data_IF_203160525089
#
_entry.id   IF_203160525089
#
_cell.length_a   1.000
_cell.length_b   1.000
_cell.length_c   1.000
_cell.angle_alpha   90.00
_cell.angle_beta   90.00
_cell.angle_gamma   90.00
#
_symmetry.space_group_name_H-M   'P 1'
#
loop_
_entity.id
_entity.type
_entity.pdbx_description
1 polymer ?
2 non-polymer ?
3 water ?
#
# COMPACT_ATOMS: atom_id res chain seq x y z
N UNK A 8 4.56 -10.88 24.65
CA UNK A 8 5.44 -10.35 23.55
C UNK A 8 5.68 -11.45 22.52
N UNK A 9 5.56 -11.13 21.23
CA UNK A 9 5.96 -12.02 20.09
C UNK A 9 7.50 -12.11 20.07
N UNK A 10 8.06 -13.13 20.71
CA UNK A 10 9.52 -13.40 20.73
C UNK A 10 9.97 -13.57 19.28
N UNK A 11 10.86 -12.68 18.80
CA UNK A 11 11.42 -12.73 17.42
C UNK A 11 12.32 -13.97 17.32
N UNK A 12 12.05 -14.84 16.33
CA UNK A 12 12.67 -16.17 16.15
C UNK A 12 14.20 -16.04 16.12
N UNK A 13 14.92 -17.00 16.73
CA UNK A 13 16.39 -17.16 16.64
C UNK A 13 16.78 -17.43 15.18
N UNK A 14 18.03 -17.15 14.81
CA UNK A 14 18.50 -17.27 13.40
C UNK A 14 18.43 -18.73 12.93
N UNK A 15 18.59 -19.70 13.83
CA UNK A 15 18.58 -21.14 13.51
C UNK A 15 18.04 -21.92 14.70
N UNK A 16 17.00 -22.73 14.49
CA UNK A 16 16.36 -23.55 15.55
C UNK A 16 16.50 -25.03 15.18
N UNK A 17 17.54 -25.73 15.68
CA UNK A 17 17.71 -27.16 15.43
C UNK A 17 16.57 -28.03 15.99
N UNK A 18 15.80 -27.50 16.94
CA UNK A 18 14.60 -28.17 17.53
C UNK A 18 13.35 -27.78 16.74
N UNK A 19 13.51 -27.26 15.52
CA UNK A 19 12.40 -26.80 14.66
C UNK A 19 11.72 -27.95 13.95
N UNK A 20 10.44 -27.78 13.62
CA UNK A 20 9.61 -28.79 12.92
C UNK A 20 10.12 -28.97 11.48
N UNK A 21 10.21 -30.23 11.05
CA UNK A 21 10.63 -30.64 9.69
C UNK A 21 9.43 -30.58 8.74
N UNK A 22 8.23 -30.78 9.29
CA UNK A 22 6.95 -30.91 8.54
C UNK A 22 6.47 -29.52 8.12
N UNK A 23 6.45 -29.23 6.82
CA UNK A 23 5.93 -27.95 6.27
C UNK A 23 4.48 -27.74 6.71
N UNK A 24 3.75 -28.82 7.00
CA UNK A 24 2.30 -28.80 7.37
C UNK A 24 2.10 -28.15 8.74
N UNK A 25 3.14 -28.14 9.59
CA UNK A 25 3.12 -27.57 10.96
C UNK A 25 3.41 -26.06 10.94
N UNK A 26 3.73 -25.47 9.78
CA UNK A 26 4.03 -24.01 9.69
C UNK A 26 2.81 -23.19 10.13
N UNK A 27 3.08 -22.04 10.76
CA UNK A 27 2.07 -21.00 11.12
C UNK A 27 2.56 -19.64 10.62
N UNK A 28 1.65 -18.73 10.31
CA UNK A 28 2.00 -17.34 9.87
C UNK A 28 2.79 -16.70 11.02
N UNK A 29 2.30 -16.84 12.25
CA UNK A 29 2.96 -16.37 13.51
C UNK A 29 2.99 -17.52 14.51
N UNK A 30 3.93 -17.46 15.46
CA UNK A 30 4.01 -18.34 16.66
C UNK A 30 4.21 -19.80 16.25
N UNK A 31 4.71 -20.05 15.04
CA UNK A 31 5.13 -21.39 14.58
C UNK A 31 6.43 -21.79 15.23
N UNK A 32 6.93 -23.00 14.95
CA UNK A 32 8.20 -23.52 15.50
C UNK A 32 9.09 -23.95 14.33
N UNK A 33 9.52 -23.00 13.47
CA UNK A 33 10.35 -23.33 12.32
C UNK A 33 11.84 -23.49 12.66
N UNK A 34 12.58 -24.19 11.80
CA UNK A 34 14.07 -24.26 11.80
C UNK A 34 14.63 -22.92 11.33
N UNK A 35 13.88 -22.19 10.49
CA UNK A 35 14.26 -20.91 9.85
C UNK A 35 15.24 -21.20 8.71
N UNK A 36 15.44 -22.46 8.35
CA UNK A 36 15.92 -22.81 7.00
C UNK A 36 14.70 -22.68 6.10
N UNK A 37 14.88 -22.09 4.91
CA UNK A 37 13.82 -21.89 3.89
C UNK A 37 13.67 -23.22 3.13
N UNK A 38 12.95 -24.16 3.75
CA UNK A 38 12.69 -25.52 3.20
C UNK A 38 11.54 -25.40 2.19
N UNK A 39 11.86 -24.94 0.97
CA UNK A 39 10.88 -24.51 -0.05
C UNK A 39 10.48 -25.67 -0.98
N UNK A 40 10.95 -26.89 -0.71
CA UNK A 40 10.53 -28.13 -1.42
C UNK A 40 9.10 -28.47 -1.04
N UNK A 41 8.68 -28.14 0.19
CA UNK A 41 7.28 -28.26 0.68
C UNK A 41 6.76 -26.85 1.04
N UNK A 42 5.67 -26.47 0.40
CA UNK A 42 4.99 -25.15 0.56
C UNK A 42 3.61 -25.42 1.16
N UNK A 43 3.34 -24.89 2.35
CA UNK A 43 2.00 -24.95 2.97
C UNK A 43 1.10 -23.89 2.33
N UNK A 44 1.60 -22.66 2.20
CA UNK A 44 0.82 -21.47 1.74
C UNK A 44 1.14 -21.17 0.28
N UNK A 45 0.54 -21.95 -0.63
CA UNK A 45 0.72 -21.87 -2.10
C UNK A 45 0.60 -20.41 -2.58
N UNK A 46 -0.34 -19.64 -2.02
CA UNK A 46 -0.58 -18.23 -2.40
C UNK A 46 0.67 -17.38 -2.12
N UNK A 47 1.39 -17.65 -1.02
CA UNK A 47 2.60 -16.90 -0.64
C UNK A 47 3.70 -17.12 -1.69
N UNK A 48 3.91 -18.36 -2.13
CA UNK A 48 5.00 -18.71 -3.08
C UNK A 48 4.64 -18.16 -4.47
N UNK A 49 3.40 -18.35 -4.91
CA UNK A 49 2.88 -17.79 -6.18
C UNK A 49 3.10 -16.28 -6.19
N UNK A 50 2.72 -15.59 -5.12
CA UNK A 50 2.82 -14.11 -5.01
C UNK A 50 4.29 -13.68 -5.01
N UNK A 51 5.18 -14.46 -4.40
CA UNK A 51 6.66 -14.21 -4.46
C UNK A 51 7.08 -14.17 -5.94
N UNK A 52 6.79 -15.24 -6.67
CA UNK A 52 7.13 -15.41 -8.11
C UNK A 52 6.56 -14.25 -8.94
N UNK A 53 5.31 -13.85 -8.67
CA UNK A 53 4.59 -12.77 -9.41
C UNK A 53 5.26 -11.42 -9.15
N UNK A 54 5.58 -11.13 -7.89
CA UNK A 54 6.17 -9.83 -7.46
C UNK A 54 7.65 -9.77 -7.84
N UNK A 55 8.35 -10.91 -7.73
CA UNK A 55 9.82 -10.97 -7.81
C UNK A 55 10.32 -11.11 -9.23
N UNK A 56 9.62 -11.91 -10.05
CA UNK A 56 10.04 -12.26 -11.43
C UNK A 56 9.06 -11.71 -12.47
N UNK A 57 7.84 -12.24 -12.52
CA UNK A 57 6.82 -11.93 -13.56
C UNK A 57 6.67 -10.42 -13.74
N UNK A 58 6.45 -9.69 -12.65
CA UNK A 58 6.06 -8.24 -12.66
C UNK A 58 7.31 -7.36 -12.53
N UNK A 59 8.51 -7.92 -12.60
CA UNK A 59 9.78 -7.14 -12.51
C UNK A 59 9.71 -5.97 -13.52
N UNK A 60 10.18 -4.78 -13.12
CA UNK A 60 10.21 -3.58 -13.99
C UNK A 60 11.33 -2.64 -13.56
N UNK A 61 11.84 -1.85 -14.51
CA UNK A 61 12.95 -0.88 -14.34
C UNK A 61 12.39 0.52 -14.61
N UNK A 62 12.21 1.36 -13.56
CA UNK A 62 11.66 2.72 -13.73
C UNK A 62 12.37 3.60 -14.77
N UNK A 63 13.69 3.44 -14.94
CA UNK A 63 14.54 4.28 -15.84
C UNK A 63 14.39 3.84 -17.30
N UNK A 64 13.80 2.66 -17.57
CA UNK A 64 13.48 2.18 -18.95
C UNK A 64 12.19 2.82 -19.45
N UNK A 65 11.47 3.55 -18.60
CA UNK A 65 10.32 4.41 -18.98
C UNK A 65 10.87 5.79 -19.34
N UNK A 66 10.56 6.27 -20.54
CA UNK A 66 11.08 7.55 -21.09
C UNK A 66 10.28 8.71 -20.48
N UNK A 67 10.97 9.80 -20.09
CA UNK A 67 10.38 10.96 -19.38
C UNK A 67 10.74 12.26 -20.11
N UNK A 68 10.59 12.28 -21.44
CA UNK A 68 10.98 13.40 -22.34
C UNK A 68 9.87 14.45 -22.40
N UNK A 69 8.60 14.03 -22.24
CA UNK A 69 7.38 14.87 -22.47
C UNK A 69 7.04 15.68 -21.21
N UNK A 70 6.88 14.99 -20.06
CA UNK A 70 6.25 15.52 -18.82
C UNK A 70 6.92 16.82 -18.34
N UNK A 71 8.24 16.96 -18.50
CA UNK A 71 9.00 18.15 -18.06
C UNK A 71 8.46 19.39 -18.77
N UNK A 72 8.05 19.24 -20.04
CA UNK A 72 7.46 20.33 -20.88
C UNK A 72 6.05 20.64 -20.37
N UNK A 73 5.18 19.62 -20.33
CA UNK A 73 3.76 19.70 -19.89
C UNK A 73 3.67 20.32 -18.49
N UNK A 74 4.61 20.00 -17.60
CA UNK A 74 4.67 20.59 -16.24
C UNK A 74 4.92 22.10 -16.37
N UNK A 75 6.04 22.47 -17.01
CA UNK A 75 6.55 23.86 -17.15
C UNK A 75 5.47 24.80 -17.70
N UNK A 76 4.63 24.33 -18.63
CA UNK A 76 3.66 25.18 -19.39
C UNK A 76 2.22 24.66 -19.21
N UNK A 77 1.91 23.49 -19.76
CA UNK A 77 0.53 23.00 -20.05
C UNK A 77 -0.29 22.84 -18.75
N UNK A 78 0.35 22.52 -17.61
CA UNK A 78 -0.34 22.23 -16.32
C UNK A 78 -0.79 23.53 -15.65
N UNK A 79 -2.03 23.56 -15.15
CA UNK A 79 -2.62 24.65 -14.35
C UNK A 79 -1.90 24.74 -13.01
N UNK A 80 -2.15 25.80 -12.23
CA UNK A 80 -1.53 26.01 -10.89
C UNK A 80 -2.09 24.98 -9.91
N UNK A 81 -3.36 24.61 -10.06
CA UNK A 81 -4.07 23.62 -9.21
C UNK A 81 -3.52 22.22 -9.51
N UNK A 82 -3.31 21.92 -10.80
CA UNK A 82 -2.80 20.60 -11.26
C UNK A 82 -1.38 20.36 -10.72
N UNK A 83 -0.57 21.42 -10.61
CA UNK A 83 0.83 21.35 -10.10
C UNK A 83 0.81 21.12 -8.59
N UNK A 84 -0.12 21.77 -7.88
CA UNK A 84 -0.32 21.67 -6.41
C UNK A 84 -0.65 20.21 -6.06
N UNK A 85 -1.59 19.62 -6.82
CA UNK A 85 -2.03 18.22 -6.64
C UNK A 85 -0.84 17.29 -6.85
N UNK A 86 -0.25 17.33 -8.05
CA UNK A 86 0.96 16.55 -8.45
C UNK A 86 1.92 16.52 -7.26
N UNK A 87 2.25 17.70 -6.74
CA UNK A 87 3.16 17.91 -5.58
C UNK A 87 2.67 17.14 -4.35
N UNK A 88 1.42 17.37 -3.94
CA UNK A 88 0.81 16.81 -2.69
C UNK A 88 0.80 15.28 -2.78
N UNK A 89 0.29 14.74 -3.89
CA UNK A 89 0.10 13.28 -4.10
C UNK A 89 1.48 12.59 -4.05
N UNK A 90 2.43 13.04 -4.87
CA UNK A 90 3.78 12.45 -4.96
C UNK A 90 4.48 12.54 -3.61
N UNK A 91 4.33 13.66 -2.89
CA UNK A 91 4.96 13.87 -1.55
C UNK A 91 4.48 12.78 -0.59
N UNK A 92 3.19 12.46 -0.65
CA UNK A 92 2.49 11.53 0.28
C UNK A 92 2.85 10.09 -0.09
N UNK A 93 2.80 9.75 -1.39
CA UNK A 93 3.17 8.40 -1.87
C UNK A 93 4.64 8.11 -1.56
N UNK A 94 5.50 9.14 -1.59
CA UNK A 94 6.94 9.01 -1.19
C UNK A 94 6.99 8.65 0.30
N UNK A 95 6.20 9.36 1.12
CA UNK A 95 6.06 9.08 2.57
C UNK A 95 5.60 7.63 2.76
N UNK A 96 4.52 7.22 2.11
CA UNK A 96 3.88 5.90 2.29
C UNK A 96 4.88 4.79 1.99
N UNK A 97 5.45 4.80 0.78
CA UNK A 97 6.36 3.73 0.30
C UNK A 97 7.59 3.69 1.21
N UNK A 98 8.05 4.83 1.74
CA UNK A 98 9.18 4.93 2.71
C UNK A 98 8.82 4.16 3.99
N UNK A 99 7.61 4.40 4.51
CA UNK A 99 7.10 3.73 5.74
C UNK A 99 7.04 2.21 5.49
N UNK A 100 6.64 1.84 4.27
CA UNK A 100 6.39 0.43 3.86
C UNK A 100 7.70 -0.37 3.81
N UNK A 101 8.76 0.17 3.20
CA UNK A 101 10.06 -0.55 3.07
C UNK A 101 10.57 -0.85 4.48
N UNK A 102 10.31 0.05 5.43
CA UNK A 102 10.82 -0.01 6.81
C UNK A 102 9.94 -0.94 7.65
N UNK A 103 8.61 -0.80 7.57
CA UNK A 103 7.67 -1.62 8.38
C UNK A 103 7.67 -3.08 7.91
N UNK A 104 7.90 -3.37 6.63
CA UNK A 104 7.83 -4.76 6.10
C UNK A 104 8.99 -5.58 6.69
N UNK A 105 10.07 -4.93 7.14
CA UNK A 105 11.18 -5.61 7.85
C UNK A 105 10.69 -6.09 9.21
N UNK A 106 9.76 -5.34 9.82
CA UNK A 106 9.13 -5.69 11.13
C UNK A 106 8.25 -6.92 10.96
N UNK A 107 7.35 -6.91 9.98
CA UNK A 107 6.45 -8.05 9.68
C UNK A 107 7.28 -9.29 9.37
N UNK A 108 8.20 -9.18 8.39
CA UNK A 108 9.01 -10.32 7.91
C UNK A 108 9.74 -11.02 9.04
N UNK A 109 10.26 -10.28 10.02
CA UNK A 109 11.09 -10.84 11.13
C UNK A 109 10.19 -11.53 12.16
N UNK A 110 8.88 -11.23 12.21
CA UNK A 110 7.90 -11.83 13.15
C UNK A 110 7.20 -13.05 12.54
N UNK A 111 7.26 -13.24 11.21
CA UNK A 111 6.51 -14.31 10.52
C UNK A 111 7.36 -15.60 10.46
N UNK A 112 6.72 -16.74 10.72
CA UNK A 112 7.37 -18.05 10.99
C UNK A 112 7.22 -18.98 9.77
N UNK A 113 6.50 -18.57 8.73
CA UNK A 113 6.33 -19.35 7.48
C UNK A 113 7.28 -18.84 6.40
N UNK A 114 8.34 -19.59 6.03
CA UNK A 114 9.35 -19.11 5.09
C UNK A 114 8.78 -18.57 3.76
N UNK A 115 7.80 -19.26 3.15
CA UNK A 115 7.17 -18.81 1.88
C UNK A 115 6.52 -17.43 2.09
N UNK A 116 5.92 -17.18 3.26
CA UNK A 116 5.28 -15.86 3.56
C UNK A 116 6.39 -14.81 3.76
N UNK A 117 7.46 -15.17 4.46
CA UNK A 117 8.66 -14.31 4.68
C UNK A 117 9.25 -13.91 3.32
N UNK A 118 9.36 -14.89 2.41
CA UNK A 118 9.83 -14.71 1.01
C UNK A 118 8.95 -13.68 0.28
N UNK A 119 7.62 -13.84 0.33
CA UNK A 119 6.63 -12.93 -0.30
C UNK A 119 6.84 -11.50 0.21
N UNK A 120 7.08 -11.34 1.52
CA UNK A 120 7.27 -10.01 2.18
C UNK A 120 8.62 -9.40 1.75
N UNK A 121 9.68 -10.21 1.64
CA UNK A 121 10.98 -9.73 1.13
C UNK A 121 10.76 -9.15 -0.28
N UNK A 122 10.04 -9.87 -1.13
CA UNK A 122 9.69 -9.43 -2.51
C UNK A 122 8.90 -8.12 -2.43
N UNK A 123 7.91 -8.05 -1.54
CA UNK A 123 7.12 -6.82 -1.32
C UNK A 123 8.04 -5.67 -0.91
N UNK A 124 8.93 -5.91 0.06
CA UNK A 124 9.86 -4.89 0.58
C UNK A 124 10.70 -4.35 -0.58
N UNK A 125 11.15 -5.25 -1.47
CA UNK A 125 11.96 -4.87 -2.65
C UNK A 125 11.13 -3.98 -3.59
N UNK A 126 9.90 -4.37 -3.91
CA UNK A 126 8.98 -3.58 -4.78
C UNK A 126 8.80 -2.18 -4.19
N UNK A 127 8.66 -2.09 -2.86
CA UNK A 127 8.54 -0.79 -2.15
C UNK A 127 9.82 0.04 -2.39
N UNK A 128 11.00 -0.58 -2.43
CA UNK A 128 12.28 0.12 -2.71
C UNK A 128 12.28 0.65 -4.15
N UNK A 129 11.75 -0.13 -5.09
CA UNK A 129 11.69 0.25 -6.54
C UNK A 129 10.79 1.48 -6.68
N UNK A 130 9.70 1.55 -5.91
CA UNK A 130 8.78 2.71 -5.92
C UNK A 130 9.54 3.95 -5.47
N UNK A 131 10.32 3.84 -4.40
CA UNK A 131 11.13 4.97 -3.88
C UNK A 131 12.06 5.44 -5.00
N UNK A 132 12.59 4.51 -5.79
CA UNK A 132 13.48 4.78 -6.95
C UNK A 132 12.69 5.48 -8.07
N UNK A 133 11.49 4.99 -8.36
CA UNK A 133 10.56 5.53 -9.39
C UNK A 133 10.23 6.99 -9.10
N UNK A 134 9.88 7.33 -7.86
CA UNK A 134 9.51 8.73 -7.48
C UNK A 134 10.72 9.65 -7.61
N UNK A 135 11.91 9.18 -7.23
CA UNK A 135 13.18 9.95 -7.35
C UNK A 135 13.46 10.23 -8.84
N UNK A 136 13.14 9.27 -9.71
CA UNK A 136 13.35 9.37 -11.18
C UNK A 136 12.33 10.34 -11.77
N UNK A 137 11.07 10.26 -11.32
CA UNK A 137 9.95 11.16 -11.75
C UNK A 137 10.36 12.61 -11.44
N UNK A 138 10.83 12.89 -10.24
CA UNK A 138 11.16 14.26 -9.78
C UNK A 138 12.46 14.74 -10.45
N UNK A 139 13.45 13.86 -10.62
CA UNK A 139 14.73 14.19 -11.29
C UNK A 139 14.43 14.58 -12.76
N UNK A 140 13.42 13.96 -13.36
CA UNK A 140 13.07 14.07 -14.80
C UNK A 140 12.13 15.27 -15.04
N UNK A 141 11.10 15.45 -14.19
CA UNK A 141 9.91 16.29 -14.46
C UNK A 141 10.12 17.73 -13.95
N UNK A 142 10.81 17.90 -12.81
CA UNK A 142 10.89 19.21 -12.09
C UNK A 142 12.36 19.52 -11.78
N UNK A 143 12.61 20.71 -11.25
CA UNK A 143 13.97 21.26 -11.00
C UNK A 143 14.42 20.85 -9.59
N UNK A 144 15.74 20.96 -9.28
CA UNK A 144 16.30 20.44 -8.03
C UNK A 144 15.66 20.98 -6.74
N UNK A 145 15.33 22.28 -6.72
CA UNK A 145 14.76 22.94 -5.51
C UNK A 145 13.33 22.42 -5.32
N UNK A 146 12.55 22.37 -6.41
CA UNK A 146 11.14 21.88 -6.42
C UNK A 146 11.11 20.42 -5.95
N UNK A 147 12.05 19.59 -6.44
CA UNK A 147 12.20 18.16 -6.08
C UNK A 147 12.38 18.01 -4.57
N UNK A 148 13.31 18.76 -3.96
CA UNK A 148 13.55 18.80 -2.49
C UNK A 148 12.24 19.21 -1.79
N UNK A 149 11.61 20.29 -2.29
CA UNK A 149 10.37 20.88 -1.71
C UNK A 149 9.29 19.80 -1.63
N UNK A 150 9.13 19.01 -2.69
CA UNK A 150 8.10 17.93 -2.80
C UNK A 150 8.41 16.81 -1.79
N UNK A 151 9.68 16.42 -1.64
CA UNK A 151 10.14 15.40 -0.66
C UNK A 151 9.83 15.88 0.76
N UNK A 152 9.81 17.20 0.95
CA UNK A 152 9.78 17.88 2.28
C UNK A 152 8.46 18.65 2.46
N UNK A 153 7.44 18.39 1.64
CA UNK A 153 6.21 19.20 1.58
C UNK A 153 5.33 18.97 2.83
N UNK A 154 5.67 17.98 3.67
CA UNK A 154 5.05 17.77 5.01
C UNK A 154 5.47 18.91 5.95
N UNK A 155 6.66 19.47 5.75
CA UNK A 155 7.25 20.54 6.61
C UNK A 155 6.43 21.84 6.50
N UNK A 156 5.72 22.01 5.38
CA UNK A 156 4.91 23.21 5.05
C UNK A 156 3.42 22.97 5.35
N UNK A 157 2.92 21.77 5.03
CA UNK A 157 1.47 21.48 4.88
C UNK A 157 1.02 20.57 6.03
N UNK A 158 0.18 21.08 6.93
CA UNK A 158 -0.23 20.39 8.19
C UNK A 158 -1.12 19.19 7.84
N UNK A 159 -1.99 19.27 6.83
CA UNK A 159 -2.84 18.13 6.40
C UNK A 159 -1.97 16.97 5.89
N UNK A 160 -0.77 17.23 5.37
CA UNK A 160 0.19 16.17 4.91
C UNK A 160 0.94 15.63 6.13
N UNK A 161 1.50 16.50 6.97
CA UNK A 161 2.27 16.13 8.18
C UNK A 161 1.43 15.21 9.07
N UNK A 162 0.13 15.49 9.22
CA UNK A 162 -0.75 14.78 10.17
C UNK A 162 -1.13 13.42 9.55
N UNK A 163 -1.36 13.39 8.24
CA UNK A 163 -1.51 12.15 7.43
C UNK A 163 -0.38 11.17 7.75
N UNK A 164 0.85 11.69 7.83
CA UNK A 164 2.10 10.91 7.99
C UNK A 164 2.25 10.42 9.44
N UNK A 165 2.11 11.34 10.41
CA UNK A 165 2.26 11.03 11.86
C UNK A 165 1.24 9.95 12.24
N UNK A 166 0.07 9.97 11.62
CA UNK A 166 -1.08 9.06 11.88
C UNK A 166 -0.70 7.64 11.43
N UNK A 167 -0.20 7.50 10.20
CA UNK A 167 0.17 6.18 9.64
C UNK A 167 1.31 5.59 10.50
N UNK A 168 2.24 6.42 10.94
CA UNK A 168 3.39 6.03 11.78
C UNK A 168 2.88 5.45 13.11
N UNK A 169 2.07 6.22 13.82
CA UNK A 169 1.56 5.94 15.20
C UNK A 169 1.14 4.48 15.33
N UNK A 170 0.30 4.00 14.40
CA UNK A 170 -0.24 2.62 14.40
C UNK A 170 0.90 1.60 14.23
N UNK A 171 1.91 1.90 13.41
CA UNK A 171 3.10 1.04 13.20
C UNK A 171 4.01 1.12 14.44
N UNK A 172 4.14 2.30 15.04
CA UNK A 172 4.96 2.56 16.25
C UNK A 172 4.43 1.79 17.47
N UNK A 173 3.10 1.63 17.60
CA UNK A 173 2.47 0.84 18.69
C UNK A 173 3.10 -0.55 18.75
N UNK A 174 3.15 -1.24 17.60
CA UNK A 174 3.72 -2.61 17.48
C UNK A 174 5.23 -2.60 17.76
N UNK A 175 5.97 -1.60 17.27
CA UNK A 175 7.45 -1.54 17.46
C UNK A 175 7.77 -1.36 18.95
N UNK A 176 7.05 -0.47 19.65
CA UNK A 176 7.22 -0.20 21.11
C UNK A 176 6.73 -1.41 21.92
N UNK A 177 5.47 -1.83 21.69
CA UNK A 177 4.80 -2.97 22.35
C UNK A 177 4.59 -4.08 21.32
N UNK A 178 5.61 -4.93 21.04
CA UNK A 178 5.47 -5.96 20.02
C UNK A 178 4.64 -7.17 20.48
N UNK A 179 3.43 -6.92 20.98
CA UNK A 179 2.48 -7.95 21.46
C UNK A 179 1.58 -8.38 20.30
N UNK A 180 0.75 -9.40 20.52
CA UNK A 180 -0.09 -10.05 19.47
C UNK A 180 -1.20 -9.10 19.01
N UNK A 181 -1.80 -8.34 19.94
CA UNK A 181 -2.88 -7.36 19.64
C UNK A 181 -2.36 -6.28 18.69
N UNK A 182 -1.21 -5.68 19.04
CA UNK A 182 -0.58 -4.57 18.28
C UNK A 182 -0.02 -5.09 16.95
N UNK A 183 0.18 -6.41 16.81
CA UNK A 183 0.55 -7.07 15.52
C UNK A 183 -0.64 -7.08 14.56
N UNK A 184 -1.82 -7.44 15.07
CA UNK A 184 -3.06 -7.55 14.24
C UNK A 184 -3.40 -6.15 13.74
N UNK A 185 -3.32 -5.16 14.64
CA UNK A 185 -3.56 -3.72 14.37
C UNK A 185 -2.64 -3.25 13.25
N UNK A 186 -1.33 -3.42 13.43
CA UNK A 186 -0.27 -3.07 12.45
C UNK A 186 -0.57 -3.76 11.12
N UNK A 187 -0.89 -5.06 11.14
CA UNK A 187 -1.21 -5.86 9.92
C UNK A 187 -2.43 -5.25 9.22
N UNK A 188 -3.49 -4.94 9.99
CA UNK A 188 -4.75 -4.37 9.43
C UNK A 188 -4.44 -2.99 8.85
N UNK A 189 -3.66 -2.19 9.57
CA UNK A 189 -3.21 -0.86 9.11
C UNK A 189 -2.46 -0.94 7.80
N UNK A 190 -1.60 -1.95 7.66
CA UNK A 190 -0.80 -2.20 6.42
C UNK A 190 -1.78 -2.44 5.26
N UNK A 191 -2.75 -3.33 5.46
CA UNK A 191 -3.82 -3.69 4.49
C UNK A 191 -4.61 -2.45 4.05
N UNK A 192 -4.96 -1.59 5.02
CA UNK A 192 -5.73 -0.33 4.81
C UNK A 192 -4.88 0.63 3.97
N UNK A 193 -3.66 0.93 4.43
CA UNK A 193 -2.68 1.78 3.71
C UNK A 193 -2.57 1.32 2.25
N UNK A 194 -2.51 0.02 2.00
CA UNK A 194 -2.34 -0.57 0.63
C UNK A 194 -3.67 -0.58 -0.11
N UNK A 195 -4.77 -0.80 0.63
CA UNK A 195 -6.16 -0.85 0.12
C UNK A 195 -6.61 0.51 -0.42
N UNK A 196 -6.39 1.58 0.36
CA UNK A 196 -7.08 2.88 0.19
C UNK A 196 -6.10 3.99 -0.20
N UNK A 197 -5.03 4.17 0.58
CA UNK A 197 -4.26 5.43 0.68
C UNK A 197 -3.50 5.76 -0.62
N UNK A 198 -3.46 4.84 -1.59
CA UNK A 198 -2.80 5.05 -2.91
C UNK A 198 -3.78 5.61 -3.94
N UNK A 199 -5.09 5.53 -3.68
CA UNK A 199 -6.12 5.47 -4.75
C UNK A 199 -6.71 6.86 -5.07
N UNK A 200 -6.69 7.82 -4.15
CA UNK A 200 -6.90 9.26 -4.50
C UNK A 200 -5.80 9.67 -5.47
N UNK A 201 -4.55 9.32 -5.12
CA UNK A 201 -3.34 9.57 -5.94
C UNK A 201 -3.44 8.90 -7.31
N UNK A 202 -3.77 7.61 -7.36
CA UNK A 202 -3.89 6.82 -8.62
C UNK A 202 -5.03 7.41 -9.48
N UNK A 203 -6.21 7.64 -8.89
CA UNK A 203 -7.40 8.18 -9.59
C UNK A 203 -7.02 9.51 -10.25
N UNK A 204 -6.40 10.41 -9.49
CA UNK A 204 -5.89 11.74 -9.95
C UNK A 204 -5.00 11.55 -11.18
N UNK A 205 -3.89 10.81 -11.06
CA UNK A 205 -2.88 10.66 -12.14
C UNK A 205 -3.55 10.08 -13.39
N UNK A 206 -4.40 9.07 -13.22
CA UNK A 206 -5.18 8.42 -14.31
C UNK A 206 -6.18 9.41 -14.92
N UNK A 207 -6.60 10.44 -14.17
CA UNK A 207 -7.48 11.53 -14.66
C UNK A 207 -6.69 12.42 -15.63
N UNK A 208 -5.53 12.92 -15.20
CA UNK A 208 -4.60 13.71 -16.05
C UNK A 208 -4.30 12.93 -17.32
N UNK A 209 -4.04 11.62 -17.19
CA UNK A 209 -3.70 10.70 -18.29
C UNK A 209 -4.86 10.51 -19.26
N UNK A 210 -6.09 10.61 -18.77
CA UNK A 210 -7.32 10.45 -19.59
C UNK A 210 -7.38 11.58 -20.62
N UNK A 211 -6.95 12.79 -20.25
CA UNK A 211 -6.92 13.99 -21.13
C UNK A 211 -5.50 14.24 -21.66
N UNK A 212 -4.62 13.23 -21.60
CA UNK A 212 -3.25 13.28 -22.13
C UNK A 212 -2.35 14.26 -21.38
N UNK A 213 -2.41 14.25 -20.04
CA UNK A 213 -1.52 15.08 -19.16
C UNK A 213 -0.65 14.15 -18.30
N UNK A 214 0.68 14.37 -18.33
CA UNK A 214 1.71 13.65 -17.52
C UNK A 214 1.62 12.14 -17.76
N UNK A 215 1.59 11.71 -19.03
CA UNK A 215 1.41 10.28 -19.42
C UNK A 215 2.67 9.47 -19.07
N UNK A 216 3.81 10.15 -18.85
CA UNK A 216 5.08 9.51 -18.41
C UNK A 216 4.92 9.13 -16.94
N UNK A 217 4.69 10.12 -16.07
CA UNK A 217 4.37 9.91 -14.63
C UNK A 217 3.31 8.81 -14.50
N UNK A 218 2.29 8.83 -15.37
CA UNK A 218 1.14 7.88 -15.33
C UNK A 218 1.60 6.48 -15.67
N UNK A 219 2.57 6.33 -16.58
CA UNK A 219 3.19 5.01 -16.92
C UNK A 219 3.80 4.44 -15.63
N UNK A 220 4.69 5.20 -14.99
CA UNK A 220 5.33 4.84 -13.70
C UNK A 220 4.24 4.36 -12.73
N UNK A 221 3.13 5.11 -12.63
CA UNK A 221 2.03 4.89 -11.65
C UNK A 221 1.33 3.55 -11.93
N UNK A 222 1.11 3.22 -13.20
CA UNK A 222 0.46 1.95 -13.62
C UNK A 222 1.26 0.76 -13.07
N UNK A 223 2.59 0.83 -13.15
CA UNK A 223 3.52 -0.23 -12.66
C UNK A 223 3.43 -0.31 -11.13
N UNK A 224 3.52 0.84 -10.46
CA UNK A 224 3.39 0.97 -8.97
C UNK A 224 2.04 0.38 -8.54
N UNK A 225 0.97 0.72 -9.24
CA UNK A 225 -0.43 0.30 -8.91
C UNK A 225 -0.57 -1.22 -9.14
N UNK A 226 0.08 -1.80 -10.17
CA UNK A 226 0.07 -3.26 -10.39
C UNK A 226 0.69 -3.95 -9.17
N UNK A 227 1.76 -3.37 -8.60
CA UNK A 227 2.48 -3.90 -7.41
C UNK A 227 1.56 -3.85 -6.20
N UNK A 228 0.85 -2.74 -6.00
CA UNK A 228 -0.04 -2.50 -4.83
C UNK A 228 -1.19 -3.51 -4.78
N UNK A 229 -1.66 -3.98 -5.93
CA UNK A 229 -2.75 -5.01 -6.00
C UNK A 229 -2.23 -6.33 -5.42
N UNK A 230 -1.01 -6.74 -5.78
CA UNK A 230 -0.35 -7.98 -5.28
C UNK A 230 -0.14 -7.87 -3.76
N UNK A 231 0.30 -6.69 -3.29
CA UNK A 231 0.53 -6.38 -1.85
C UNK A 231 -0.78 -6.52 -1.08
N UNK A 232 -1.85 -5.89 -1.56
CA UNK A 232 -3.23 -6.02 -0.99
C UNK A 232 -3.62 -7.50 -1.00
N UNK A 233 -3.40 -8.20 -2.10
CA UNK A 233 -3.70 -9.65 -2.24
C UNK A 233 -2.90 -10.44 -1.17
N UNK A 234 -1.63 -10.06 -0.94
CA UNK A 234 -0.74 -10.79 0.01
C UNK A 234 -1.30 -10.64 1.43
N UNK A 235 -1.64 -9.42 1.86
CA UNK A 235 -2.07 -9.13 3.24
C UNK A 235 -3.53 -9.53 3.48
N UNK A 236 -4.35 -9.63 2.43
CA UNK A 236 -5.74 -10.16 2.51
C UNK A 236 -5.66 -11.63 2.95
N UNK A 237 -4.80 -12.39 2.28
CA UNK A 237 -4.49 -13.82 2.58
C UNK A 237 -3.92 -13.95 4.00
N UNK A 238 -2.99 -13.06 4.39
CA UNK A 238 -2.32 -13.10 5.72
C UNK A 238 -3.38 -12.88 6.81
N UNK A 239 -4.25 -11.87 6.65
CA UNK A 239 -5.30 -11.53 7.66
C UNK A 239 -6.27 -12.71 7.79
N UNK A 240 -6.73 -13.27 6.66
CA UNK A 240 -7.74 -14.37 6.60
C UNK A 240 -7.14 -15.67 7.16
N UNK A 241 -5.86 -15.92 6.91
CA UNK A 241 -5.13 -17.09 7.46
C UNK A 241 -4.91 -16.90 8.96
N UNK A 242 -4.64 -15.66 9.40
CA UNK A 242 -4.50 -15.30 10.84
C UNK A 242 -5.84 -15.51 11.56
N UNK A 243 -6.96 -15.23 10.89
CA UNK A 243 -8.34 -15.47 11.43
C UNK A 243 -8.48 -16.95 11.80
N UNK A 244 -8.20 -17.85 10.85
CA UNK A 244 -8.35 -19.32 11.00
C UNK A 244 -7.35 -19.85 12.03
N UNK A 245 -6.10 -19.38 12.00
CA UNK A 245 -4.99 -19.97 12.81
C UNK A 245 -4.95 -19.36 14.21
N UNK A 246 -5.44 -18.13 14.40
CA UNK A 246 -5.33 -17.40 15.69
C UNK A 246 -6.64 -16.69 16.00
N UNK A 247 -7.79 -17.41 16.08
CA UNK A 247 -9.09 -16.77 16.29
C UNK A 247 -9.18 -16.06 17.65
N UNK A 248 -8.35 -16.47 18.61
CA UNK A 248 -8.20 -15.86 19.96
C UNK A 248 -7.79 -14.38 19.85
N UNK A 249 -7.20 -13.97 18.73
CA UNK A 249 -6.67 -12.60 18.50
C UNK A 249 -7.77 -11.70 17.91
N UNK A 250 -8.77 -12.28 17.24
CA UNK A 250 -9.91 -11.53 16.67
C UNK A 250 -11.05 -11.50 17.69
N UNK A 251 -10.74 -11.01 18.90
CA UNK A 251 -11.70 -10.67 19.98
C UNK A 251 -12.76 -9.74 19.40
N UNK A 252 -13.95 -9.60 20.04
CA UNK A 252 -14.93 -8.62 19.61
C UNK A 252 -14.40 -7.18 19.67
N UNK A 253 -13.54 -6.86 20.65
CA UNK A 253 -12.86 -5.54 20.81
C UNK A 253 -12.05 -5.23 19.55
N UNK A 254 -11.34 -6.23 19.00
CA UNK A 254 -10.52 -6.11 17.76
C UNK A 254 -11.47 -6.02 16.55
N UNK A 255 -12.42 -6.96 16.43
CA UNK A 255 -13.38 -7.03 15.30
C UNK A 255 -14.08 -5.68 15.14
N UNK A 256 -14.42 -5.03 16.27
CA UNK A 256 -14.98 -3.66 16.35
C UNK A 256 -13.96 -2.66 15.81
N UNK A 257 -12.79 -2.59 16.45
CA UNK A 257 -11.67 -1.65 16.14
C UNK A 257 -11.35 -1.69 14.64
N UNK A 258 -11.40 -2.88 14.02
CA UNK A 258 -11.14 -3.07 12.56
C UNK A 258 -12.17 -2.26 11.78
N UNK A 259 -13.46 -2.38 12.14
CA UNK A 259 -14.58 -1.72 11.41
C UNK A 259 -14.46 -0.21 11.60
N UNK A 260 -14.16 0.24 12.81
CA UNK A 260 -13.89 1.67 13.13
C UNK A 260 -12.83 2.19 12.15
N UNK A 261 -11.56 1.79 12.33
CA UNK A 261 -10.38 2.30 11.58
C UNK A 261 -10.64 2.27 10.08
N UNK A 262 -11.31 1.24 9.57
CA UNK A 262 -11.59 1.07 8.12
C UNK A 262 -12.51 2.20 7.63
N UNK A 263 -13.56 2.52 8.42
CA UNK A 263 -14.53 3.61 8.18
C UNK A 263 -13.80 4.96 8.25
N UNK A 264 -13.01 5.18 9.31
CA UNK A 264 -12.14 6.37 9.50
C UNK A 264 -11.24 6.56 8.27
N UNK A 265 -10.51 5.51 7.89
CA UNK A 265 -9.54 5.49 6.77
C UNK A 265 -10.25 5.88 5.45
N UNK A 266 -11.41 5.29 5.17
CA UNK A 266 -12.23 5.60 3.96
C UNK A 266 -12.59 7.09 4.01
N UNK A 267 -12.96 7.59 5.20
CA UNK A 267 -13.35 9.00 5.43
C UNK A 267 -12.16 9.91 5.10
N UNK A 268 -10.97 9.61 5.64
CA UNK A 268 -9.77 10.48 5.55
C UNK A 268 -9.25 10.49 4.10
N UNK A 269 -9.13 9.32 3.47
CA UNK A 269 -8.64 9.21 2.06
C UNK A 269 -9.52 10.11 1.18
N UNK A 270 -10.84 10.03 1.33
CA UNK A 270 -11.86 10.88 0.61
C UNK A 270 -11.48 12.35 0.78
N UNK A 271 -11.33 12.81 2.03
CA UNK A 271 -11.01 14.22 2.37
C UNK A 271 -9.69 14.62 1.70
N UNK A 272 -8.64 13.80 1.86
CA UNK A 272 -7.31 14.04 1.22
C UNK A 272 -7.52 14.24 -0.28
N UNK A 273 -8.25 13.32 -0.91
CA UNK A 273 -8.69 13.39 -2.31
C UNK A 273 -9.31 14.74 -2.65
N UNK A 274 -10.05 15.34 -1.69
CA UNK A 274 -10.79 16.62 -1.83
C UNK A 274 -9.83 17.81 -1.61
N UNK A 275 -8.99 17.75 -0.59
CA UNK A 275 -8.00 18.81 -0.23
C UNK A 275 -6.99 18.97 -1.37
N UNK A 276 -6.68 17.89 -2.08
CA UNK A 276 -5.71 17.85 -3.21
C UNK A 276 -6.38 18.47 -4.45
N UNK A 277 -7.50 17.91 -4.89
CA UNK A 277 -8.26 18.32 -6.12
C UNK A 277 -8.99 19.65 -5.88
N UNK A 278 -10.01 19.66 -5.01
CA UNK A 278 -10.87 20.82 -4.66
C UNK A 278 -11.75 21.23 -5.85
N UNK A 279 -12.26 20.25 -6.61
CA UNK A 279 -13.18 20.45 -7.76
C UNK A 279 -12.52 21.32 -8.85
N UNK A 280 -11.20 21.51 -8.78
CA UNK A 280 -10.43 22.37 -9.71
C UNK A 280 -9.69 21.51 -10.73
N UNK A 281 -10.00 20.20 -10.77
CA UNK A 281 -9.33 19.21 -11.67
C UNK A 281 -10.41 18.60 -12.58
N UNK A 282 -10.25 18.82 -13.89
CA UNK A 282 -11.24 18.45 -14.94
C UNK A 282 -11.40 16.92 -14.98
N UNK A 283 -12.31 16.39 -14.15
CA UNK A 283 -12.64 14.95 -14.11
C UNK A 283 -13.01 14.46 -12.72
N UNK A 284 -12.48 15.08 -11.68
CA UNK A 284 -12.65 14.67 -10.25
C UNK A 284 -13.61 15.65 -9.55
N UNK A 285 -14.71 15.14 -9.02
CA UNK A 285 -15.65 15.88 -8.14
C UNK A 285 -15.41 15.42 -6.69
N UNK A 286 -15.68 16.29 -5.72
CA UNK A 286 -15.57 15.98 -4.26
C UNK A 286 -16.52 14.84 -3.91
N UNK A 287 -17.64 14.72 -4.65
CA UNK A 287 -18.66 13.64 -4.49
C UNK A 287 -18.13 12.36 -5.14
N UNK A 288 -17.58 12.46 -6.35
CA UNK A 288 -17.11 11.32 -7.18
C UNK A 288 -15.96 10.59 -6.47
N UNK A 289 -15.18 11.32 -5.66
CA UNK A 289 -14.13 10.76 -4.76
C UNK A 289 -14.81 9.77 -3.80
N UNK A 290 -15.92 10.16 -3.18
CA UNK A 290 -16.62 9.38 -2.12
C UNK A 290 -16.97 7.98 -2.66
N UNK A 291 -17.72 7.92 -3.77
CA UNK A 291 -18.25 6.66 -4.35
C UNK A 291 -17.09 5.73 -4.75
N UNK A 292 -15.91 6.28 -5.03
CA UNK A 292 -14.67 5.51 -5.32
C UNK A 292 -14.16 4.85 -4.03
N UNK A 293 -13.84 5.67 -3.02
CA UNK A 293 -13.18 5.22 -1.75
C UNK A 293 -14.15 4.32 -0.98
N UNK A 294 -15.46 4.64 -1.05
CA UNK A 294 -16.55 3.85 -0.42
C UNK A 294 -16.62 2.47 -1.07
N UNK A 295 -16.51 2.39 -2.41
CA UNK A 295 -16.51 1.12 -3.16
C UNK A 295 -15.25 0.31 -2.84
N UNK A 296 -14.10 0.97 -2.70
CA UNK A 296 -12.80 0.33 -2.33
C UNK A 296 -12.91 -0.24 -0.91
N UNK A 297 -13.35 0.57 0.06
CA UNK A 297 -13.59 0.17 1.45
C UNK A 297 -14.40 -1.12 1.53
N UNK A 298 -15.62 -1.12 0.99
CA UNK A 298 -16.52 -2.31 0.92
C UNK A 298 -15.78 -3.49 0.31
N UNK A 299 -15.12 -3.28 -0.84
CA UNK A 299 -14.43 -4.35 -1.60
C UNK A 299 -13.41 -5.05 -0.69
N UNK A 300 -12.62 -4.28 0.06
CA UNK A 300 -11.42 -4.77 0.80
C UNK A 300 -11.83 -5.29 2.19
N UNK A 301 -12.82 -4.66 2.84
CA UNK A 301 -13.25 -5.07 4.21
C UNK A 301 -14.11 -6.33 4.12
N UNK A 302 -14.91 -6.50 3.07
CA UNK A 302 -15.72 -7.74 2.84
C UNK A 302 -14.79 -8.88 2.45
N UNK A 303 -13.74 -8.57 1.66
CA UNK A 303 -12.71 -9.56 1.21
C UNK A 303 -11.96 -10.14 2.42
N UNK A 304 -11.94 -9.45 3.56
CA UNK A 304 -11.34 -9.98 4.83
C UNK A 304 -12.45 -10.34 5.83
N UNK A 305 -13.66 -10.64 5.33
CA UNK A 305 -14.76 -11.28 6.09
C UNK A 305 -15.45 -10.33 7.04
N UNK A 306 -16.02 -9.24 6.51
CA UNK A 306 -16.86 -8.26 7.26
C UNK A 306 -18.08 -7.91 6.42
N UNK A 307 -19.06 -7.22 7.03
CA UNK A 307 -20.25 -6.66 6.32
C UNK A 307 -19.88 -5.33 5.71
N UNK A 308 -20.34 -5.02 4.47
CA UNK A 308 -20.11 -3.70 3.87
C UNK A 308 -20.36 -2.56 4.87
N UNK A 309 -19.45 -1.59 4.92
CA UNK A 309 -19.49 -0.44 5.88
C UNK A 309 -20.21 0.76 5.24
N UNK A 310 -20.48 0.69 3.94
CA UNK A 310 -21.31 1.68 3.18
C UNK A 310 -22.20 0.91 2.19
N UNK A 311 -23.31 0.31 2.67
CA UNK A 311 -24.22 -0.44 1.80
C UNK A 311 -24.91 0.44 0.75
N UNK A 312 -25.04 1.75 1.03
CA UNK A 312 -25.57 2.78 0.09
C UNK A 312 -24.85 2.66 -1.26
N UNK A 313 -23.55 2.37 -1.24
CA UNK A 313 -22.69 2.20 -2.44
C UNK A 313 -22.58 0.71 -2.79
N UNK A 314 -22.75 0.36 -4.07
CA UNK A 314 -22.64 -1.02 -4.61
C UNK A 314 -22.28 -0.95 -6.10
N UNK A 315 -21.37 -0.05 -6.47
CA UNK A 315 -20.94 0.21 -7.87
C UNK A 315 -19.66 1.07 -7.85
N UNK A 316 -18.67 0.72 -8.66
CA UNK A 316 -17.42 1.51 -8.86
C UNK A 316 -17.72 2.65 -9.81
N UNK A 317 -17.68 3.93 -9.38
CA UNK A 317 -17.97 5.05 -10.27
C UNK A 317 -16.97 5.18 -11.43
N UNK A 318 -15.71 4.77 -11.22
CA UNK A 318 -14.57 5.01 -12.15
C UNK A 318 -14.16 3.69 -12.84
N UNK A 319 -15.14 2.85 -13.20
CA UNK A 319 -14.92 1.51 -13.82
C UNK A 319 -13.92 1.61 -14.98
N UNK A 320 -13.85 2.76 -15.64
CA UNK A 320 -12.91 3.05 -16.77
C UNK A 320 -11.45 2.82 -16.35
N UNK A 321 -11.12 3.06 -15.09
CA UNK A 321 -9.75 2.91 -14.51
C UNK A 321 -9.25 1.47 -14.75
N UNK A 322 -10.08 0.47 -14.44
CA UNK A 322 -9.72 -0.97 -14.45
C UNK A 322 -9.17 -1.37 -15.83
N UNK A 323 -9.58 -0.68 -16.91
CA UNK A 323 -9.12 -0.91 -18.31
C UNK A 323 -7.96 0.03 -18.64
N UNK A 324 -7.98 1.26 -18.10
CA UNK A 324 -6.95 2.31 -18.31
C UNK A 324 -5.63 1.93 -17.62
N UNK A 325 -5.70 1.48 -16.36
CA UNK A 325 -4.52 1.18 -15.51
C UNK A 325 -3.69 0.03 -16.13
N UNK A 326 -4.35 -0.87 -16.86
CA UNK A 326 -3.75 -2.09 -17.48
C UNK A 326 -2.54 -1.70 -18.33
N UNK A 327 -1.63 -2.66 -18.53
CA UNK A 327 -0.29 -2.47 -19.17
C UNK A 327 -0.29 -3.19 -20.52
X LIG B 1 2.73 -1.66 -1.19
#
# INVERSE_FOLDING_TARGET
MEKTEKNELVRKLIFNPQGDREASKRKIIKGNPTNIFELNEIKYSWAFDLYKLMGFTNFWIPEEIQMLEDRKQYETVLSDYEKRAYELVLSFLIALDSFQVDMLKEFGRMITAPEVEMAITAQEFQESVHAYSYQFILESVVDPVKADEIYNYWREDERLLERNKVIAELYNEFIRKPNEENFIKATIGNYILESLYFYSGFAFFYTLGRQGKMRNTVQQIKYINRDELCHVTLFRNIINTLRKENPELFTPEIEKWIVEYFKYAVNEEIKWGQYVTQNQILGINDVLIERYIKYLGNLRITQIGFDPIYPEVTENPLKWIDEFRKINNTKTDFFQAKPQTYSKANELKW
FE FE
#
